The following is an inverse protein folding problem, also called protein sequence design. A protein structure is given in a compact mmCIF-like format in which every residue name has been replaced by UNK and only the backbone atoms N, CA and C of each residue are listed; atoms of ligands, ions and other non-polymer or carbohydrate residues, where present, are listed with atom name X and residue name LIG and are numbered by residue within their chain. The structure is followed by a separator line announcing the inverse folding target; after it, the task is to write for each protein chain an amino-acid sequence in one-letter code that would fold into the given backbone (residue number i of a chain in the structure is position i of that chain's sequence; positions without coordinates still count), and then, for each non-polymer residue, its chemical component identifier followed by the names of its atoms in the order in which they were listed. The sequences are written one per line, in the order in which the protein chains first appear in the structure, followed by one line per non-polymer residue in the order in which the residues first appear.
data_IF_339753052648
#
_entry.id   IF_339753052648
#
_cell.length_a   1.000
_cell.length_b   1.000
_cell.length_c   1.000
_cell.angle_alpha   90.00
_cell.angle_beta   90.00
_cell.angle_gamma   90.00
#
_symmetry.space_group_name_H-M   'P 1'
#
loop_
_entity.id
_entity.type
_entity.pdbx_description
1 polymer ?
#
# COMPACT_ATOMS: atom_id res chain seq x y z
N UNK A 1 -26.85 0.98 -26.96
CA UNK A 1 -26.12 2.16 -26.67
C UNK A 1 -24.73 1.88 -26.36
N UNK A 2 -23.88 2.44 -27.02
CA UNK A 2 -22.32 2.13 -26.95
C UNK A 2 -21.84 3.19 -25.70
N UNK A 3 -21.81 2.44 -24.81
CA UNK A 3 -20.69 3.00 -23.47
C UNK A 3 -19.85 3.67 -24.16
N UNK A 4 -19.66 5.72 -24.17
CA UNK A 4 -18.98 6.25 -24.08
C UNK A 4 -18.19 5.46 -22.91
N UNK A 5 -16.74 5.41 -23.33
CA UNK A 5 -15.25 5.35 -22.90
C UNK A 5 -14.75 6.42 -21.93
N UNK A 6 -15.23 6.94 -20.75
CA UNK A 6 -14.63 7.85 -20.11
C UNK A 6 -13.63 7.75 -20.16
N UNK A 7 -12.72 8.96 -20.66
CA UNK A 7 -11.15 9.07 -21.02
C UNK A 7 -10.95 9.52 -19.15
N UNK A 8 -10.15 9.09 -18.80
CA UNK A 8 -9.58 8.97 -17.28
C UNK A 8 -8.35 9.95 -17.67
N UNK A 9 -8.50 10.98 -17.34
CA UNK A 9 -7.70 12.50 -16.98
C UNK A 9 -6.18 12.11 -16.37
N UNK A 10 -5.03 11.76 -17.35
CA UNK A 10 -3.95 11.05 -16.67
C UNK A 10 -3.16 12.61 -16.34
N UNK A 11 -2.76 12.39 -14.56
CA UNK A 11 -1.68 13.24 -14.31
C UNK A 11 -0.52 14.12 -14.89
N UNK A 12 -0.09 15.15 -15.26
CA UNK A 12 0.74 15.38 -15.90
C UNK A 12 1.73 15.89 -14.74
N UNK A 13 2.88 16.10 -14.88
CA UNK A 13 4.05 16.42 -13.88
C UNK A 13 3.83 17.33 -13.30
N UNK A 14 3.38 18.59 -14.36
CA UNK A 14 2.79 19.76 -13.21
C UNK A 14 1.83 19.85 -12.40
N UNK A 15 0.49 18.53 -12.37
CA UNK A 15 0.04 18.20 -11.68
C UNK A 15 -0.10 17.90 -10.52
N UNK A 16 0.77 16.59 -10.98
CA UNK A 16 1.47 16.07 -9.99
C UNK A 16 2.18 16.80 -8.45
N UNK A 17 3.06 17.78 -9.34
CA UNK A 17 4.01 18.57 -8.26
C UNK A 17 3.23 19.83 -7.52
N UNK A 18 1.47 19.93 -8.11
CA UNK A 18 0.72 20.52 -7.05
C UNK A 18 0.09 19.90 -6.55
N UNK A 19 0.04 18.77 -6.87
CA UNK A 19 -0.83 17.70 -5.80
C UNK A 19 -0.04 17.51 -4.88
N UNK A 20 1.29 17.28 -4.58
CA UNK A 20 2.45 17.38 -3.60
C UNK A 20 2.71 18.62 -2.63
N UNK A 21 2.45 19.79 -3.34
CA UNK A 21 2.74 20.90 -3.11
C UNK A 21 1.36 21.50 -1.75
N UNK A 22 0.56 20.95 -2.16
CA UNK A 22 -1.14 21.31 -1.57
C UNK A 22 -1.44 20.15 -0.63
N UNK A 23 -0.20 18.82 -0.45
CA UNK A 23 -0.60 17.73 0.53
C UNK A 23 0.03 17.89 2.14
N UNK A 24 -0.92 18.43 2.93
CA UNK A 24 -0.52 18.45 3.93
C UNK A 24 -0.30 16.92 5.03
N UNK A 25 -0.69 15.50 4.12
CA UNK A 25 -0.70 14.39 4.80
C UNK A 25 0.69 13.28 4.52
N UNK A 26 1.27 13.07 5.35
CA UNK A 26 2.78 12.81 4.71
C UNK A 26 2.22 11.16 4.26
N UNK A 27 1.90 10.15 4.85
CA UNK A 27 0.87 9.00 4.43
C UNK A 27 0.66 9.31 2.82
N UNK A 28 0.03 10.24 2.79
CA UNK A 28 -0.30 10.58 0.93
C UNK A 28 -0.03 11.01 0.22
N UNK A 29 1.07 11.89 0.82
CA UNK A 29 2.22 12.01 0.13
C UNK A 29 3.45 11.32 -0.58
N UNK A 30 3.32 9.70 0.52
CA UNK A 30 4.27 9.19 -0.03
C UNK A 30 3.51 8.13 -0.65
N UNK A 31 1.92 7.51 -0.69
CA UNK A 31 1.56 6.90 -1.47
C UNK A 31 1.56 7.55 -2.77
N UNK A 32 1.17 8.85 -3.29
CA UNK A 32 1.35 9.39 -4.30
C UNK A 32 2.87 9.09 -5.21
N UNK A 33 3.72 9.80 -4.20
CA UNK A 33 4.78 9.22 -4.78
C UNK A 33 5.51 7.52 -5.48
N UNK A 34 5.17 7.15 -4.31
CA UNK A 34 4.92 5.37 -4.83
C UNK A 34 4.23 4.72 -6.22
N UNK A 35 3.25 5.34 -5.88
CA UNK A 35 1.86 5.18 -7.29
C UNK A 35 2.42 5.94 -8.57
N UNK A 36 3.25 7.19 -8.44
CA UNK A 36 3.64 7.36 -10.09
C UNK A 36 5.48 6.88 -10.07
N UNK A 37 5.93 7.07 -9.34
CA UNK A 37 7.66 6.80 -9.40
C UNK A 37 7.63 5.25 -9.72
N UNK A 38 6.58 4.35 -8.88
CA UNK A 38 6.56 3.00 -9.16
C UNK A 38 5.94 2.67 -10.16
N UNK A 39 4.89 2.94 -10.78
CA UNK A 39 3.41 2.68 -10.91
C UNK A 39 2.69 1.66 -10.82
N UNK A 40 2.61 1.31 -8.90
CA UNK A 40 1.99 0.75 -8.21
C UNK A 40 0.60 0.71 -8.05
N UNK A 41 -0.27 -0.26 -8.51
CA UNK A 41 -1.81 -0.20 -8.07
C UNK A 41 -1.95 0.12 -6.99
N UNK A 42 -3.18 0.65 -6.70
CA UNK A 42 -3.90 1.28 -5.38
C UNK A 42 -3.58 -0.18 -4.08
N UNK A 43 -4.10 -1.77 -4.44
CA UNK A 43 -4.17 -2.51 -4.07
C UNK A 43 -2.55 -3.08 -3.74
N UNK A 44 -1.54 -3.30 -4.57
CA UNK A 44 0.07 -3.63 -4.21
C UNK A 44 0.41 -2.86 -3.91
N UNK A 45 -0.17 -1.00 -3.49
CA UNK A 45 0.50 0.36 -2.74
C UNK A 45 0.17 -0.52 -1.04
N UNK A 46 -1.07 -0.33 -1.21
CA UNK A 46 -1.49 -0.96 0.43
C UNK A 46 -1.74 -1.90 0.91
N UNK A 47 -1.03 -3.08 -0.07
CA UNK A 47 -0.64 -4.09 0.40
C UNK A 47 0.84 -4.45 0.82
N UNK A 48 1.78 -3.48 0.55
CA UNK A 48 3.03 -3.21 0.93
C UNK A 48 3.53 -3.50 2.29
N UNK A 49 4.88 -4.83 2.24
CA UNK A 49 5.01 -4.92 3.96
C UNK A 49 6.30 -4.53 4.26
N UNK A 50 6.41 -4.64 5.06
CA UNK A 50 8.52 -4.44 5.19
C UNK A 50 9.00 -5.74 4.88
N UNK A 51 9.07 -6.47 5.16
CA UNK A 51 10.00 -7.23 4.12
C UNK A 51 9.92 -7.84 2.62
N UNK A 52 8.97 -6.93 2.09
CA UNK A 52 9.50 -6.80 0.87
C UNK A 52 10.08 -5.66 0.10
N UNK A 53 10.67 -4.95 1.43
CA UNK A 53 11.06 -3.43 1.20
C UNK A 53 12.65 -3.32 1.66
N UNK A 54 13.87 -3.16 0.41
CA UNK A 54 15.15 -2.62 0.75
C UNK A 54 15.57 -1.66 0.47
N UNK A 55 15.01 -0.91 1.98
CA UNK A 55 15.73 0.47 2.13
C UNK A 55 16.76 0.66 2.97
N UNK A 56 17.92 -0.37 2.73
CA UNK A 56 18.84 -0.56 3.73
C UNK A 56 19.99 0.97 3.64
N UNK A 57 20.33 1.24 4.12
CA UNK A 57 21.66 2.88 4.06
C UNK A 57 22.85 2.73 2.63
N UNK A 58 22.91 1.66 2.50
CA UNK A 58 23.83 1.38 1.34
C UNK A 58 22.99 1.19 0.26
N UNK A 59 21.99 0.56 0.34
CA UNK A 59 21.32 0.28 -1.30
C UNK A 59 20.33 1.52 -1.65
N UNK A 60 20.19 2.39 -0.52
CA UNK A 60 19.76 3.83 -0.99
C UNK A 60 21.34 4.64 -1.61
N UNK A 61 22.68 5.13 -0.66
CA UNK A 61 23.59 4.76 -1.25
C UNK A 61 24.08 4.66 -2.58
N UNK A 62 23.87 3.14 -2.85
CA UNK A 62 24.33 2.94 -4.29
C UNK A 62 23.12 2.79 -5.53
N UNK A 63 21.94 3.34 -5.16
CA UNK A 63 20.93 3.65 -5.61
C UNK A 63 20.00 2.28 -6.28
N UNK A 64 20.21 1.40 -5.39
CA UNK A 64 20.09 -0.27 -5.08
C UNK A 64 18.40 -0.50 -4.60
N UNK A 65 17.98 0.51 -3.74
CA UNK A 65 16.83 0.65 -3.01
C UNK A 65 15.60 0.20 -4.00
N UNK A 66 15.02 -0.69 -3.06
CA UNK A 66 13.96 -1.54 -4.14
C UNK A 66 12.80 -2.14 -3.47
N UNK A 67 11.49 -2.21 -3.82
CA UNK A 67 10.41 -2.88 -3.39
C UNK A 67 10.22 -4.32 -4.49
N UNK A 68 10.18 -5.03 -3.68
CA UNK A 68 9.15 -6.46 -4.10
C UNK A 68 7.95 -6.73 -4.04
N UNK A 69 7.54 -6.18 -5.60
CA UNK A 69 5.57 -6.45 -5.30
C UNK A 69 5.24 -7.61 -5.25
N UNK A 70 4.58 -8.35 -4.84
CA UNK A 70 3.99 -10.22 -4.45
C UNK A 70 3.13 -10.07 -4.09
N UNK A 71 2.23 -8.51 -3.44
CA UNK A 71 1.56 -8.79 -1.93
C UNK A 71 0.53 -7.94 -2.89
N UNK A 72 -0.76 -7.90 -2.85
CA UNK A 72 -1.82 -7.06 -3.17
C UNK A 72 -2.89 -6.71 -1.32
N UNK A 73 -3.46 -5.29 -1.15
CA UNK A 73 -4.14 -5.81 -0.31
C UNK A 73 -5.87 -5.74 -1.10
N UNK A 74 -6.85 -6.35 -0.72
CA UNK A 74 -7.87 -6.72 -1.27
C UNK A 74 -9.33 -6.78 -0.35
N UNK A 75 -10.13 -6.63 -0.89
CA UNK A 75 -11.41 -7.03 0.20
C UNK A 75 -12.32 -7.82 -0.57
N UNK A 76 -12.27 -9.08 -0.11
CA UNK A 76 -12.96 -9.98 -0.96
C UNK A 76 -14.61 -10.36 -0.29
N UNK A 77 -15.68 -11.04 -1.11
CA UNK A 77 -16.66 -11.60 -0.53
C UNK A 77 -16.57 -13.08 0.39
N UNK A 78 -17.00 -13.87 1.17
CA UNK A 78 -16.40 -14.49 2.24
C UNK A 78 -16.60 -15.93 1.61
N UNK A 79 -18.00 -15.54 1.12
CA UNK A 79 -18.49 -16.69 0.14
C UNK A 79 -17.36 -17.10 -0.92
N UNK A 80 -17.65 -16.47 -1.65
CA UNK A 80 -16.38 -16.54 -2.82
C UNK A 80 -14.92 -16.77 -2.59
N UNK A 81 -14.69 -16.50 -1.06
CA UNK A 81 -13.47 -17.22 -0.89
C UNK A 81 -13.38 -18.11 0.01
N UNK A 82 -14.04 -18.77 0.58
CA UNK A 82 -14.38 -20.27 0.84
C UNK A 82 -14.68 -21.25 -0.37
N UNK A 83 -15.20 -20.83 -1.61
CA UNK A 83 -15.81 -21.36 -3.12
C UNK A 83 -14.53 -21.77 -3.18
N UNK A 84 -13.66 -21.05 -3.51
CA UNK A 84 -12.23 -21.26 -3.86
C UNK A 84 -10.88 -21.64 -2.90
N UNK A 85 -11.48 -22.36 -1.65
CA UNK A 85 -10.60 -23.08 -0.51
C UNK A 85 -9.59 -21.94 -0.06
N UNK A 86 -10.02 -20.30 -0.46
CA UNK A 86 -8.49 -19.20 -0.22
C UNK A 86 -7.67 -19.54 -0.50
N UNK A 87 -8.06 -19.58 -1.62
CA UNK A 87 -6.40 -19.83 -3.26
C UNK A 87 -5.91 -18.27 -3.47
N UNK A 88 -4.59 -18.38 -3.21
CA UNK A 88 -4.01 -17.06 -3.55
C UNK A 88 -4.08 -16.18 -1.99
N UNK A 89 -4.54 -16.78 -1.19
CA UNK A 89 -4.57 -15.81 -0.05
C UNK A 89 -3.13 -16.15 1.07
N UNK A 90 -2.88 -14.80 1.50
CA UNK A 90 -1.56 -15.27 2.01
C UNK A 90 -1.87 -14.53 3.47
N UNK A 91 -3.07 -14.15 3.71
CA UNK A 91 -2.88 -13.60 5.46
C UNK A 91 -5.05 -12.92 5.36
N UNK A 92 -5.37 -13.08 6.11
CA UNK A 92 -6.69 -12.66 6.37
C UNK A 92 -6.50 -11.92 7.44
N UNK A 93 -6.69 -10.46 7.66
CA UNK A 93 -6.92 -9.19 8.98
C UNK A 93 -8.46 -9.74 9.35
N UNK A 94 -8.45 -9.63 11.03
CA UNK A 94 -9.12 -9.63 11.60
C UNK A 94 -10.39 -8.54 11.00
N UNK A 95 -11.85 -9.48 11.58
CA UNK A 95 -12.61 -8.24 10.80
C UNK A 95 -12.96 -7.17 11.37
N UNK A 96 -13.45 -5.97 11.41
CA UNK A 96 -13.70 -4.77 12.38
C UNK A 96 -14.54 -4.92 12.80
N UNK A 97 -15.77 -5.62 11.99
CA UNK A 97 -17.07 -5.91 12.52
C UNK A 97 -17.53 -7.13 12.71
N UNK A 98 -18.11 -8.07 13.20
CA UNK A 98 -18.31 -8.74 12.77
C UNK A 98 -19.19 -9.71 11.92
N UNK A 99 -20.32 -8.57 11.11
CA UNK A 99 -21.33 -8.91 10.74
C UNK A 99 -21.21 -8.84 8.94
N UNK A 100 -19.69 -8.30 9.01
CA UNK A 100 -19.42 -8.31 7.29
C UNK A 100 -19.75 -9.34 6.71
N UNK A 101 -19.84 -9.45 4.93
CA UNK A 101 -19.91 -10.48 4.04
C UNK A 101 -18.55 -10.55 3.38
N UNK A 102 -17.42 -9.66 3.71
CA UNK A 102 -16.63 -9.32 3.11
C UNK A 102 -15.27 -9.70 4.37
N UNK A 103 -14.43 -9.85 3.46
CA UNK A 103 -13.04 -9.89 4.30
C UNK A 103 -11.72 -9.36 3.84
N UNK A 104 -11.13 -8.71 4.23
CA UNK A 104 -10.01 -7.66 4.16
C UNK A 104 -8.54 -8.65 4.12
N UNK A 105 -7.60 -8.98 3.17
CA UNK A 105 -7.02 -10.19 2.81
C UNK A 105 -5.45 -9.80 2.19
N UNK A 106 -4.74 -9.81 2.37
CA UNK A 106 -3.68 -9.92 1.75
C UNK A 106 -3.48 -10.67 0.58
N UNK A 107 -3.18 -11.06 -0.54
CA UNK A 107 -2.86 -11.97 -1.62
C UNK A 107 -2.09 -11.83 -2.64
N UNK A 108 -1.33 -12.91 -3.57
CA UNK A 108 -0.82 -12.92 -3.95
C UNK A 108 -1.78 -12.42 -5.13
N UNK A 109 -0.97 -11.25 -6.33
CA UNK A 109 -1.34 -10.64 -7.90
C UNK A 109 -2.14 -11.24 -8.54
N UNK A 110 -2.95 -11.44 -9.06
CA UNK A 110 -3.79 -11.96 -10.11
C UNK A 110 -2.98 -12.81 -11.14
N UNK A 111 -1.67 -11.93 -11.84
CA UNK A 111 -1.02 -12.71 -12.72
C UNK A 111 0.43 -12.27 -12.38
N UNK A 112 1.47 -13.90 -12.52
CA UNK A 112 2.68 -13.60 -12.45
C UNK A 112 3.72 -12.75 -12.80
N UNK A 113 3.27 -12.03 -13.69
CA UNK A 113 3.79 -10.48 -14.50
C UNK A 113 3.84 -9.64 -13.53
N UNK A 114 2.91 -9.62 -12.97
CA UNK A 114 2.58 -8.65 -11.71
C UNK A 114 3.80 -8.84 -10.26
N UNK A 115 4.31 -9.99 -10.39
CA UNK A 115 5.33 -9.96 -9.10
C UNK A 115 6.36 -9.46 -9.66
N UNK A 116 6.84 -8.57 -9.58
CA UNK A 116 8.33 -7.49 -10.06
C UNK A 116 8.93 -7.12 -8.50
N UNK A 117 10.49 -6.75 -9.05
CA UNK A 117 11.22 -6.04 -8.74
C UNK A 117 11.28 -4.70 -9.09
N UNK A 118 10.80 -3.50 -7.87
CA UNK A 118 10.96 -1.75 -8.72
C UNK A 118 11.83 -1.28 -7.90
N UNK A 119 12.85 -0.49 -8.62
CA UNK A 119 13.73 0.43 -7.76
C UNK A 119 13.31 1.73 -7.55
N UNK A 120 13.84 1.98 -6.00
CA UNK A 120 12.92 3.49 -5.78
C UNK A 120 13.77 4.50 -5.86
N UNK A 121 13.47 5.45 -6.46
CA UNK A 121 14.21 6.92 -6.59
C UNK A 121 14.83 7.41 -5.18
N UNK A 122 15.81 7.91 -4.87
CA UNK A 122 16.27 7.60 -3.37
C UNK A 122 15.49 8.81 -2.38
N UNK A 123 14.81 9.88 -3.19
CA UNK A 123 13.80 10.73 -2.15
C UNK A 123 12.52 9.83 -1.77
N UNK A 124 12.01 8.69 -2.55
CA UNK A 124 10.87 7.79 -1.91
C UNK A 124 11.45 6.51 -1.10
N UNK A 125 12.80 6.34 -1.39
CA UNK A 125 13.92 5.85 0.06
C UNK A 125 13.67 6.09 1.11
N UNK A 126 14.02 7.27 1.13
CA UNK A 126 14.07 8.44 2.32
C UNK A 126 12.81 8.42 2.69
N UNK A 127 11.58 8.95 2.41
CA UNK A 127 10.24 8.92 2.68
C UNK A 127 10.06 7.72 3.66
N UNK A 128 10.31 6.55 2.90
CA UNK A 128 9.90 5.01 3.17
C UNK A 128 11.00 4.57 4.65
N UNK A 129 11.95 5.47 4.72
CA UNK A 129 13.03 5.51 5.92
C UNK A 129 11.99 6.24 6.93
N UNK A 130 11.56 7.15 7.05
CA UNK A 130 11.18 8.21 7.67
C UNK A 130 9.37 7.49 8.14
N UNK A 131 8.96 7.09 7.41
CA UNK A 131 7.59 5.94 6.97
C UNK A 131 7.86 4.76 8.30
N UNK A 132 9.09 4.50 8.30
CA UNK A 132 9.09 3.27 9.13
C UNK A 132 9.67 4.06 10.80
N UNK A 133 10.12 5.03 10.65
CA UNK A 133 10.33 5.71 12.38
C UNK A 133 9.38 5.84 12.55
N UNK A 134 8.17 6.82 11.43
CA UNK A 134 7.13 7.27 12.60
C UNK A 134 5.92 5.98 12.94
N UNK A 135 6.09 4.60 12.30
CA UNK A 135 6.06 3.70 12.42
C UNK A 135 6.01 3.01 14.11
N UNK A 136 7.22 2.94 14.30
CA UNK A 136 8.06 3.11 15.72
C UNK A 136 7.55 3.35 16.37
N UNK A 137 7.17 5.00 16.49
CA UNK A 137 6.82 6.01 17.33
C UNK A 137 5.13 5.64 17.67
N UNK A 138 4.86 5.78 16.87
CA UNK A 138 3.77 5.16 16.89
C UNK A 138 3.20 3.79 18.11
N UNK A 139 4.08 2.59 17.34
CA UNK A 139 4.43 1.38 18.33
C UNK A 139 4.64 1.88 19.99
N UNK A 140 5.53 2.56 20.12
CA UNK A 140 5.72 3.17 21.62
C UNK A 140 4.42 3.89 21.82
N UNK A 141 3.96 4.84 21.12
CA UNK A 141 3.06 5.52 21.76
C UNK A 141 1.60 5.10 22.32
N UNK A 142 1.14 3.43 21.10
CA UNK A 142 0.03 3.33 21.59
C UNK A 142 0.31 1.48 22.41
N UNK A 143 1.41 1.13 22.55
CA UNK A 143 1.44 -0.27 23.06
C UNK A 143 1.09 -0.95 22.89
N UNK A 144 0.08 -1.76 24.05
CA UNK A 144 -0.36 -3.10 23.49
C UNK A 144 -1.76 -2.90 22.35
N UNK A 145 -2.47 -1.54 22.50
CA UNK A 145 -3.15 -1.12 21.31
C UNK A 145 -2.72 -1.28 20.10
N UNK A 146 -1.30 -0.91 19.82
CA UNK A 146 -0.90 -1.37 18.43
C UNK A 146 -0.95 -2.93 17.86
N UNK A 147 -1.34 -3.00 16.57
CA UNK A 147 -1.26 -4.63 15.87
C UNK A 147 -0.56 -4.37 14.88
N UNK A 148 0.36 -4.96 14.97
CA UNK A 148 1.66 -4.57 13.33
C UNK A 148 1.12 -5.69 13.24
N UNK A 149 0.80 -5.48 11.79
CA UNK A 149 0.89 -6.61 10.60
C UNK A 149 1.69 -6.49 9.56
N UNK A 150 2.89 -5.81 9.77
CA UNK A 150 3.85 -5.26 9.13
C UNK A 150 3.89 -4.71 7.70
N UNK A 151 2.81 -3.94 8.06
CA UNK A 151 2.20 -3.02 6.68
C UNK A 151 2.79 -1.59 6.64
N UNK A 152 3.25 -1.00 5.41
CA UNK A 152 4.09 0.29 5.68
C UNK A 152 2.93 1.46 5.40
N UNK A 153 1.21 1.12 4.74
CA UNK A 153 0.20 1.54 4.97
C UNK A 153 -0.63 1.38 5.98
N UNK A 154 -0.29 1.84 7.30
CA UNK A 154 -1.38 1.70 8.22
C UNK A 154 -1.89 2.39 9.23
N UNK A 155 -2.99 2.94 9.54
CA UNK A 155 -3.75 3.48 10.34
C UNK A 155 -2.78 3.64 11.80
N UNK A 156 -2.83 4.79 12.46
CA UNK A 156 -2.09 5.08 13.99
C UNK A 156 -2.05 3.89 15.02
N UNK A 157 -3.18 2.90 14.79
CA UNK A 157 -3.20 1.55 15.62
C UNK A 157 -2.99 0.56 14.72
N UNK A 158 -1.92 0.56 13.75
CA UNK A 158 -1.65 -0.36 13.08
C UNK A 158 -2.51 -1.14 12.12
N UNK A 159 -3.84 -1.13 12.27
CA UNK A 159 -4.52 -1.62 11.08
C UNK A 159 -4.82 -1.08 9.91
N UNK A 160 -4.74 -1.59 8.56
CA UNK A 160 -4.96 -1.81 7.68
C UNK A 160 -5.81 -0.53 6.82
N UNK A 161 -5.18 0.37 5.99
CA UNK A 161 -5.52 1.62 5.40
C UNK A 161 -6.44 1.25 3.96
N UNK A 162 -7.84 1.14 3.78
CA UNK A 162 -8.34 1.07 2.63
C UNK A 162 -8.26 2.13 1.57
N UNK A 163 -8.26 1.16 0.32
CA UNK A 163 -8.15 2.82 -0.99
C UNK A 163 -9.44 3.92 -0.62
N UNK A 164 -10.49 3.48 -0.22
CA UNK A 164 -11.52 4.31 -0.22
C UNK A 164 -11.15 5.73 1.04
N UNK A 165 -10.74 5.53 1.66
CA UNK A 165 -9.60 6.43 2.92
C UNK A 165 -8.62 7.61 2.10
N UNK A 166 -7.81 6.46 0.89
CA UNK A 166 -6.78 7.43 0.46
C UNK A 166 -7.52 8.09 -0.71
N UNK A 167 -8.78 7.41 -1.33
CA UNK A 167 -9.55 8.25 -2.23
C UNK A 167 -10.43 9.27 -1.72
N UNK A 168 -10.61 9.60 -0.49
CA UNK A 168 -11.14 11.09 -0.01
C UNK A 168 -9.96 11.86 0.73
N UNK A 169 -9.15 11.57 1.49
CA UNK A 169 -8.06 12.80 1.38
C UNK A 169 -7.42 13.64 0.15
#
# INVERSE_FOLDING_TARGET
PKEEHKTRDIWTAEVLQKALEACDDDILRLAINLAFSCSLRMGELLGLTWDCIDISPTSIELGQASIFVEKELQRVNREAMADLDGKDIMFKFPPTFASTHTALVLKTPKTKTSVRKVFLPKTVAEMLVQRKADIEELKDLFGDEFVDFNLVFCSSNGKPIEGQVINRA
#
